data_IF_908923719512
#
_entry.id   IF_908923719512
#
_cell.length_a   1.000
_cell.length_b   1.000
_cell.length_c   1.000
_cell.angle_alpha   90.00
_cell.angle_beta   90.00
_cell.angle_gamma   90.00
#
_symmetry.space_group_name_H-M   'P 1'
#
loop_
_entity.id
_entity.type
_entity.pdbx_description
1 polymer ?
#
# COMPACT_ATOMS: atom_id res chain seq x y z
N UNK A 1 41.58 -39.56 -7.70
CA UNK A 1 40.40 -39.91 -7.36
C UNK A 1 39.67 -38.29 -6.85
N UNK A 2 38.98 -37.52 -7.36
CA UNK A 2 37.58 -37.33 -7.52
C UNK A 2 37.10 -36.87 -6.38
N UNK A 3 36.64 -35.64 -6.90
CA UNK A 3 35.57 -35.42 -7.56
C UNK A 3 35.42 -33.76 -7.61
N UNK A 4 35.11 -33.34 -9.15
CA UNK A 4 34.68 -31.68 -9.83
C UNK A 4 33.22 -31.98 -8.96
N UNK A 5 33.50 -30.88 -8.24
CA UNK A 5 32.35 -29.70 -8.00
C UNK A 5 31.89 -28.91 -9.01
N UNK A 6 30.96 -29.67 -10.41
CA UNK A 6 30.12 -29.14 -11.21
C UNK A 6 29.53 -27.81 -10.63
N UNK A 7 30.31 -26.84 -11.33
CA UNK A 7 29.90 -25.26 -11.05
C UNK A 7 28.45 -25.07 -12.23
N UNK A 8 27.37 -24.94 -11.48
CA UNK A 8 26.08 -24.21 -12.56
C UNK A 8 26.09 -22.70 -12.22
N UNK A 9 26.86 -22.02 -12.80
CA UNK A 9 26.90 -20.82 -12.84
C UNK A 9 28.05 -20.32 -14.11
N UNK A 10 27.27 -20.46 -15.24
CA UNK A 10 27.67 -20.46 -16.58
C UNK A 10 26.41 -19.81 -17.22
N UNK A 11 26.26 -18.46 -17.31
CA UNK A 11 25.87 -18.01 -18.49
C UNK A 11 24.52 -18.12 -19.28
N UNK A 12 23.14 -19.18 -19.16
CA UNK A 12 22.27 -19.17 -19.51
C UNK A 12 20.85 -18.41 -19.19
N UNK A 13 20.38 -17.77 -20.09
CA UNK A 13 18.88 -17.21 -19.62
C UNK A 13 18.07 -18.77 -19.18
N UNK A 14 17.34 -18.05 -17.85
CA UNK A 14 16.55 -19.05 -17.64
C UNK A 14 15.55 -19.83 -18.82
N UNK A 15 15.50 -21.34 -18.36
CA UNK A 15 15.00 -21.90 -19.62
C UNK A 15 13.57 -21.46 -20.00
N UNK A 16 12.72 -21.17 -18.88
CA UNK A 16 11.71 -20.57 -19.50
C UNK A 16 11.40 -19.15 -19.96
N UNK A 17 12.11 -18.12 -19.75
CA UNK A 17 12.43 -16.69 -19.78
C UNK A 17 13.00 -16.92 -21.89
N UNK A 18 13.84 -17.90 -22.17
CA UNK A 18 14.21 -18.15 -23.18
C UNK A 18 12.85 -18.59 -24.45
N UNK A 19 12.06 -19.67 -23.66
CA UNK A 19 10.93 -20.32 -24.44
C UNK A 19 9.66 -18.85 -24.37
N UNK A 20 9.43 -18.16 -23.59
CA UNK A 20 8.86 -16.97 -23.35
C UNK A 20 9.04 -16.18 -24.84
N UNK A 21 10.61 -15.90 -24.75
CA UNK A 21 10.96 -14.96 -25.45
C UNK A 21 10.98 -15.53 -27.22
N UNK A 22 10.96 -16.35 -27.20
CA UNK A 22 10.90 -17.43 -28.14
C UNK A 22 9.64 -17.48 -28.98
N UNK A 23 8.36 -17.35 -28.31
CA UNK A 23 6.78 -17.26 -28.49
C UNK A 23 6.93 -15.94 -28.67
N UNK A 24 6.82 -15.03 -28.09
CA UNK A 24 6.63 -13.97 -28.45
C UNK A 24 7.11 -13.27 -29.33
N UNK A 25 8.70 -13.57 -30.22
CA UNK A 25 8.89 -13.22 -31.57
C UNK A 25 8.46 -13.63 -32.60
N UNK A 26 7.92 -15.05 -32.62
CA UNK A 26 6.67 -15.58 -33.58
C UNK A 26 5.36 -14.59 -33.74
N UNK A 27 4.87 -13.79 -32.67
CA UNK A 27 3.65 -13.39 -32.95
C UNK A 27 4.11 -12.47 -33.99
N UNK A 28 4.90 -11.36 -34.17
CA UNK A 28 4.65 -10.52 -34.99
C UNK A 28 4.81 -11.05 -36.88
N UNK A 29 6.02 -11.83 -36.68
CA UNK A 29 5.80 -12.09 -38.51
C UNK A 29 4.09 -13.09 -38.51
N UNK A 30 3.70 -13.87 -37.54
CA UNK A 30 2.15 -14.46 -37.42
C UNK A 30 1.18 -13.39 -37.90
N UNK A 31 1.51 -11.99 -37.21
CA UNK A 31 0.33 -11.22 -37.57
C UNK A 31 0.24 -10.68 -38.81
N UNK A 32 2.28 -10.50 -39.56
CA UNK A 32 2.22 -10.02 -40.49
C UNK A 32 1.73 -11.10 -41.99
N UNK A 33 1.80 -12.63 -41.56
CA UNK A 33 1.19 -13.44 -42.51
C UNK A 33 -0.28 -13.39 -42.66
N UNK A 34 -1.34 -13.66 -41.30
CA UNK A 34 -2.57 -13.20 -41.40
C UNK A 34 -2.95 -12.15 -41.81
N UNK A 35 -2.00 -10.85 -42.28
CA UNK A 35 -2.38 -9.72 -42.79
C UNK A 35 -2.74 -10.24 -44.30
N UNK A 36 -1.65 -10.78 -44.75
CA UNK A 36 -1.43 -11.24 -46.24
C UNK A 36 -2.80 -12.28 -46.52
N UNK A 37 -2.82 -12.91 -45.70
CA UNK A 37 -3.68 -13.57 -46.13
C UNK A 37 -5.75 -13.08 -45.45
N UNK A 38 -5.46 -12.17 -44.82
CA UNK A 38 -6.78 -11.35 -45.23
C UNK A 38 -6.72 -10.71 -46.03
N UNK A 39 -5.76 -9.73 -46.78
CA UNK A 39 -5.61 -9.07 -47.95
C UNK A 39 -6.25 -9.94 -49.36
N UNK A 40 -5.64 -11.33 -48.95
CA UNK A 40 -6.30 -12.23 -50.73
C UNK A 40 -7.45 -12.47 -50.59
N UNK A 41 -7.92 -12.54 -49.64
CA UNK A 41 -8.84 -13.73 -49.08
C UNK A 41 -9.94 -12.69 -49.20
N UNK A 42 -10.28 -11.51 -48.86
CA UNK A 42 -11.74 -10.45 -48.30
C UNK A 42 -11.76 -9.55 -48.37
N UNK A 43 -10.23 -8.67 -49.25
CA UNK A 43 -10.49 -7.40 -49.42
C UNK A 43 -10.88 -7.17 -50.88
N UNK A 44 -10.81 -7.92 -51.72
CA UNK A 44 -10.78 -7.64 -52.95
C UNK A 44 -12.34 -7.88 -53.23
N UNK A 45 -12.71 -8.93 -52.51
CA UNK A 45 -14.12 -9.56 -52.29
C UNK A 45 -15.20 -8.40 -51.85
N UNK A 46 -14.99 -7.95 -50.41
CA UNK A 46 -15.10 -6.42 -49.73
C UNK A 46 -15.27 -5.16 -51.01
N UNK A 47 -14.24 -4.92 -51.83
CA UNK A 47 -14.20 -4.18 -52.40
C UNK A 47 -15.16 -4.27 -53.71
N UNK A 48 -15.29 -5.10 -54.15
CA UNK A 48 -16.22 -5.79 -55.27
C UNK A 48 -17.72 -5.38 -54.75
N UNK A 49 -17.67 -5.79 -53.55
CA UNK A 49 -19.37 -5.70 -52.71
C UNK A 49 -19.78 -4.64 -52.52
N UNK A 50 -18.46 -3.36 -51.90
CA UNK A 50 -18.69 -1.98 -52.14
C UNK A 50 -19.35 -1.19 -53.42
N UNK A 51 -18.69 -2.00 -54.66
CA UNK A 51 -18.85 -1.27 -55.51
C UNK A 51 -20.31 -1.27 -55.94
N UNK A 52 -21.04 -2.65 -55.88
CA UNK A 52 -22.18 -3.30 -55.68
C UNK A 52 -23.43 -2.19 -55.78
N UNK A 53 -24.56 -3.12 -56.31
CA UNK A 53 -26.26 -2.01 -55.95
C UNK A 53 -26.07 -2.50 -54.48
N UNK A 54 -26.72 -1.24 -53.88
CA UNK A 54 -27.33 -1.11 -52.43
C UNK A 54 -28.47 -2.10 -52.07
N UNK A 55 -27.80 -2.96 -50.67
CA UNK A 55 -28.82 -3.54 -50.10
C UNK A 55 -29.79 -2.92 -49.68
N UNK A 56 -31.11 -4.05 -50.02
CA UNK A 56 -32.37 -3.81 -50.23
C UNK A 56 -32.55 -4.30 -48.35
N UNK A 57 -32.91 -2.97 -47.92
CA UNK A 57 -33.91 -2.92 -46.97
C UNK A 57 -31.73 -2.90 -45.95
N UNK A 58 -30.98 -3.05 -45.96
CA UNK A 58 -29.79 -2.89 -45.27
C UNK A 58 -29.34 -5.07 -45.24
N UNK A 59 -30.28 -5.83 -45.80
CA UNK A 59 -30.08 -7.25 -46.23
C UNK A 59 -28.82 -7.17 -46.94
N UNK A 60 -27.90 -8.21 -46.69
CA UNK A 60 -26.90 -8.41 -48.03
C UNK A 60 -27.64 -9.38 -48.71
N UNK A 61 -26.93 -9.91 -49.80
CA UNK A 61 -27.61 -10.98 -51.27
C UNK A 61 -27.05 -11.87 -50.43
N UNK A 62 -27.55 -12.84 -50.91
CA UNK A 62 -27.28 -14.62 -50.04
C UNK A 62 -25.44 -14.68 -50.47
N UNK A 63 -24.73 -14.18 -51.62
CA UNK A 63 -23.12 -14.18 -51.84
C UNK A 63 -22.37 -13.35 -50.61
N UNK A 64 -23.25 -12.05 -51.36
CA UNK A 64 -22.64 -11.35 -49.67
C UNK A 64 -22.58 -11.45 -48.30
N UNK A 65 -23.47 -12.27 -48.09
CA UNK A 65 -23.91 -13.01 -46.72
C UNK A 65 -23.01 -14.01 -46.08
N UNK A 66 -22.74 -14.84 -46.78
CA UNK A 66 -21.23 -15.80 -46.64
C UNK A 66 -20.03 -15.05 -46.26
N UNK A 67 -19.81 -14.02 -47.38
CA UNK A 67 -18.25 -13.10 -47.12
C UNK A 67 -18.32 -12.28 -45.91
N UNK A 68 -19.58 -11.89 -45.57
CA UNK A 68 -19.72 -10.79 -44.43
C UNK A 68 -19.92 -11.43 -43.30
N UNK A 69 -20.14 -13.03 -42.90
CA UNK A 69 -20.10 -13.69 -41.77
C UNK A 69 -19.12 -14.65 -41.53
N UNK A 70 -18.23 -14.41 -42.68
CA UNK A 70 -16.87 -15.60 -42.61
C UNK A 70 -15.67 -14.12 -42.41
N UNK A 71 -15.85 -12.90 -42.74
CA UNK A 71 -14.88 -11.49 -42.51
C UNK A 71 -15.31 -11.49 -40.78
N UNK A 72 -16.43 -11.48 -40.52
CA UNK A 72 -17.36 -11.15 -39.10
C UNK A 72 -16.74 -12.48 -38.23
N UNK A 73 -16.62 -13.37 -38.62
CA UNK A 73 -16.25 -15.15 -37.59
C UNK A 73 -14.58 -14.67 -37.65
N UNK A 74 -13.56 -13.91 -38.35
CA UNK A 74 -12.06 -13.97 -38.40
C UNK A 74 -12.25 -12.67 -37.51
N UNK A 75 -12.74 -11.66 -37.82
CA UNK A 75 -12.57 -10.33 -37.18
C UNK A 75 -12.88 -10.77 -35.42
N UNK A 76 -13.33 -11.50 -35.34
CA UNK A 76 -13.93 -11.77 -33.65
C UNK A 76 -12.65 -12.69 -33.11
N UNK A 77 -12.19 -13.23 -34.15
CA UNK A 77 -10.68 -13.63 -33.88
C UNK A 77 -9.61 -13.38 -33.51
N UNK A 78 -9.63 -12.27 -34.07
CA UNK A 78 -8.65 -11.15 -34.36
C UNK A 78 -8.43 -10.61 -33.08
N UNK A 79 -9.85 -10.05 -32.55
CA UNK A 79 -10.42 -9.57 -31.09
C UNK A 79 -9.76 -9.86 -30.26
N UNK A 80 -10.13 -11.49 -30.29
CA UNK A 80 -9.90 -12.57 -29.22
C UNK A 80 -8.40 -12.42 -29.03
N UNK A 81 -7.79 -12.63 -29.78
CA UNK A 81 -6.23 -12.66 -30.23
C UNK A 81 -5.90 -11.86 -29.73
N UNK A 82 -5.90 -10.54 -29.96
CA UNK A 82 -5.30 -8.55 -29.46
C UNK A 82 -5.83 -8.71 -27.76
N UNK A 83 -6.75 -9.32 -27.34
CA UNK A 83 -6.99 -9.19 -26.00
C UNK A 83 -6.24 -9.96 -25.34
N UNK A 84 -5.71 -11.44 -25.76
CA UNK A 84 -4.87 -11.83 -25.14
C UNK A 84 -3.34 -11.52 -24.95
N UNK A 85 -3.26 -10.77 -26.63
CA UNK A 85 -1.56 -10.32 -26.32
C UNK A 85 -1.71 -9.06 -25.61
N UNK A 86 -2.92 -8.49 -25.41
CA UNK A 86 -2.37 -6.65 -23.97
C UNK A 86 -2.39 -7.71 -22.83
N UNK A 87 -3.32 -8.97 -22.43
CA UNK A 87 -2.88 -9.66 -21.32
C UNK A 87 -1.59 -9.86 -21.06
N UNK A 88 -0.95 -10.79 -21.62
CA UNK A 88 0.05 -11.72 -22.39
C UNK A 88 1.19 -10.49 -21.79
N UNK A 89 1.37 -9.04 -22.35
CA UNK A 89 1.90 -8.01 -22.25
C UNK A 89 1.76 -7.19 -20.86
N UNK A 90 1.04 -7.22 -20.50
CA UNK A 90 0.67 -6.78 -18.80
C UNK A 90 1.13 -7.55 -17.75
N UNK A 91 0.96 -8.79 -17.73
CA UNK A 91 1.44 -9.99 -17.19
C UNK A 91 3.04 -9.88 -17.52
N UNK A 92 3.60 -9.58 -18.22
CA UNK A 92 5.31 -9.87 -18.54
C UNK A 92 5.97 -8.16 -18.02
N UNK A 93 5.31 -7.54 -18.01
CA UNK A 93 5.76 -6.01 -17.46
C UNK A 93 5.75 -6.21 -16.09
N UNK A 94 4.71 -7.07 -15.45
CA UNK A 94 4.45 -7.21 -13.87
C UNK A 94 5.35 -8.15 -13.67
N UNK A 95 6.23 -9.13 -14.42
CA UNK A 95 7.39 -10.00 -13.76
C UNK A 95 8.33 -9.64 -13.93
N UNK A 96 8.60 -8.78 -14.91
CA UNK A 96 9.69 -7.96 -14.89
C UNK A 96 9.67 -7.44 -13.82
N UNK A 97 8.85 -6.04 -13.59
CA UNK A 97 9.38 -5.37 -12.58
C UNK A 97 8.96 -5.96 -11.30
N UNK A 98 8.39 -7.66 -10.83
CA UNK A 98 8.81 -7.69 -9.60
C UNK A 98 9.99 -8.93 -9.56
N UNK A 99 10.02 -9.05 -10.98
CA UNK A 99 11.54 -9.80 -10.21
C UNK A 99 12.88 -8.60 -10.24
N UNK A 100 13.09 -7.45 -11.12
CA UNK A 100 13.49 -6.67 -10.87
C UNK A 100 13.92 -5.79 -9.44
N UNK A 101 12.68 -5.37 -9.06
CA UNK A 101 12.45 -5.21 -7.30
C UNK A 101 13.20 -6.26 -6.29
N UNK A 102 12.97 -7.67 -6.54
CA UNK A 102 13.35 -8.35 -5.66
C UNK A 102 14.74 -8.87 -5.90
N UNK A 103 15.40 -8.58 -6.81
CA UNK A 103 16.92 -8.33 -6.98
C UNK A 103 17.21 -7.02 -6.35
N UNK A 104 16.77 -5.93 -6.43
CA UNK A 104 16.97 -5.02 -5.81
C UNK A 104 17.30 -4.78 -4.67
N UNK A 105 16.04 -5.59 -4.35
CA UNK A 105 16.23 -5.65 -2.43
C UNK A 105 16.90 -6.67 -2.02
N UNK A 106 17.44 -7.64 -2.33
CA UNK A 106 18.22 -8.78 -2.65
C UNK A 106 19.69 -7.96 -2.53
N UNK A 107 20.20 -7.58 -3.56
CA UNK A 107 21.23 -6.12 -3.95
C UNK A 107 21.52 -5.43 -2.31
N UNK A 108 20.59 -4.66 -2.39
CA UNK A 108 20.59 -3.58 -1.03
C UNK A 108 20.52 -4.58 0.27
N UNK A 109 19.69 -5.84 0.47
CA UNK A 109 20.15 -6.20 1.62
C UNK A 109 21.51 -6.71 2.10
N UNK A 110 22.18 -6.81 0.46
CA UNK A 110 23.75 -7.90 1.05
C UNK A 110 24.71 -6.42 0.92
N UNK A 111 23.99 -5.81 0.40
CA UNK A 111 25.44 -4.79 0.12
C UNK A 111 25.44 -3.66 1.23
N UNK A 112 26.67 -4.21 1.82
CA UNK A 112 26.89 -3.63 3.71
C UNK A 112 27.27 -2.23 3.55
N UNK A 113 26.41 -1.44 4.23
CA UNK A 113 27.04 -0.02 4.65
C UNK A 113 27.03 0.50 5.88
N UNK A 114 28.34 0.73 5.85
CA UNK A 114 29.12 1.31 7.01
C UNK A 114 28.02 1.92 8.33
N UNK A 115 27.60 2.89 8.22
CA UNK A 115 26.81 3.88 8.92
C UNK A 115 24.89 3.01 9.14
N UNK A 116 24.46 2.12 8.88
CA UNK A 116 23.66 1.80 8.85
C UNK A 116 23.02 0.34 8.60
N UNK A 117 22.41 -0.64 9.24
CA UNK A 117 22.16 -1.70 9.02
C UNK A 117 20.87 -2.05 7.46
N UNK A 118 21.60 -2.69 6.91
CA UNK A 118 20.33 -2.71 5.91
C UNK A 118 19.14 -3.22 6.54
N UNK A 119 18.28 -2.66 4.97
CA UNK A 119 16.25 -3.18 6.03
C UNK A 119 16.58 -4.92 5.15
N UNK A 120 16.18 -5.96 5.14
CA UNK A 120 16.12 -7.31 5.03
C UNK A 120 15.27 -7.33 3.75
N UNK A 121 15.58 -8.11 2.69
CA UNK A 121 14.90 -8.14 1.83
C UNK A 121 13.36 -8.98 2.32
N UNK A 122 12.32 -8.19 1.66
CA UNK A 122 10.67 -8.68 1.76
C UNK A 122 10.66 -10.26 1.55
N UNK A 123 10.86 -10.61 0.28
CA UNK A 123 11.39 -11.88 0.06
C UNK A 123 12.15 -12.87 1.21
N UNK A 124 13.04 -12.26 2.05
CA UNK A 124 13.55 -12.91 3.17
C UNK A 124 12.78 -13.48 4.26
N UNK A 125 12.36 -12.41 4.43
CA UNK A 125 10.97 -12.56 5.59
C UNK A 125 9.86 -13.35 5.47
N UNK A 126 9.52 -13.43 3.94
CA UNK A 126 8.42 -14.27 3.90
C UNK A 126 8.88 -15.82 3.71
N UNK A 127 9.56 -16.04 3.43
CA UNK A 127 10.77 -17.79 2.91
C UNK A 127 10.72 -17.56 4.75
N UNK A 128 11.10 -17.38 5.32
CA UNK A 128 11.12 -17.32 7.32
C UNK A 128 9.88 -17.66 8.00
N UNK A 129 8.96 -16.84 7.96
CA UNK A 129 7.67 -16.91 8.27
C UNK A 129 7.01 -17.77 7.95
N UNK A 130 7.20 -18.36 6.56
CA UNK A 130 6.82 -19.76 6.24
C UNK A 130 7.65 -21.15 6.68
N UNK A 131 8.61 -20.93 6.85
CA UNK A 131 9.59 -22.26 7.26
C UNK A 131 9.57 -22.29 9.09
N UNK A 132 9.27 -21.26 9.50
CA UNK A 132 8.82 -21.28 10.57
C UNK A 132 7.62 -21.03 11.26
N UNK A 133 6.70 -21.60 10.59
CA UNK A 133 5.26 -21.36 10.61
C UNK A 133 4.77 -20.22 11.20
N UNK A 134 5.43 -19.23 11.32
CA UNK A 134 5.25 -18.00 11.95
C UNK A 134 3.76 -17.68 12.59
N UNK A 135 3.87 -17.63 13.91
CA UNK A 135 2.14 -16.89 14.10
C UNK A 135 1.90 -15.35 13.54
N UNK A 136 2.97 -14.57 13.00
CA UNK A 136 2.53 -13.49 12.44
C UNK A 136 2.68 -13.43 10.27
N UNK A 137 2.51 -14.68 9.61
CA UNK A 137 2.87 -15.02 8.79
C UNK A 137 1.54 -14.23 7.87
N UNK A 138 2.13 -13.97 6.79
CA UNK A 138 1.42 -13.02 5.72
C UNK A 138 0.71 -11.73 6.54
N UNK A 139 -0.28 -11.10 6.05
CA UNK A 139 -0.93 -10.28 6.41
C UNK A 139 -1.63 -10.39 7.49
N UNK A 140 -1.63 -10.86 8.46
CA UNK A 140 -2.73 -11.34 9.66
C UNK A 140 -3.03 -10.87 10.97
N UNK A 141 -3.81 -10.86 11.25
CA UNK A 141 -4.49 -10.29 12.43
C UNK A 141 -3.49 -9.71 13.09
N UNK A 142 -2.62 -10.77 13.73
CA UNK A 142 -1.42 -10.79 15.12
C UNK A 142 -0.60 -9.38 14.47
N UNK A 143 -0.47 -9.58 13.21
CA UNK A 143 0.68 -8.30 12.55
C UNK A 143 0.30 -7.75 12.27
N UNK A 144 -0.91 -7.27 11.75
CA UNK A 144 -2.04 -6.20 12.03
C UNK A 144 -1.22 -5.32 12.70
N UNK A 145 -2.26 -5.72 14.14
CA UNK A 145 -2.50 -5.18 15.27
C UNK A 145 -0.64 -4.74 16.04
N UNK A 146 0.30 -5.87 15.95
CA UNK A 146 1.74 -5.31 16.23
C UNK A 146 2.72 -4.43 15.49
N UNK A 147 2.11 -4.07 13.85
CA UNK A 147 1.76 -3.16 13.39
C UNK A 147 1.16 -1.86 14.00
N UNK A 148 0.64 -2.36 14.56
CA UNK A 148 -0.48 -0.54 15.23
C UNK A 148 0.27 -0.37 16.00
N UNK A 149 0.64 -1.37 17.06
CA UNK A 149 1.13 -1.14 18.53
C UNK A 149 2.63 -0.65 18.52
N UNK A 150 3.41 -0.94 17.23
CA UNK A 150 4.51 -0.57 16.74
C UNK A 150 4.68 0.65 16.39
N UNK A 151 3.59 0.89 15.33
CA UNK A 151 3.69 2.41 14.74
C UNK A 151 2.89 3.29 15.56
N UNK A 152 1.83 3.08 16.72
CA UNK A 152 1.71 4.05 17.50
C UNK A 152 2.63 4.69 18.70
N UNK A 153 3.78 3.73 18.61
CA UNK A 153 4.81 4.15 19.38
C UNK A 153 6.31 4.97 18.38
N UNK A 154 6.51 4.19 17.81
CA UNK A 154 7.30 4.68 16.98
C UNK A 154 7.42 5.88 16.17
N UNK A 155 5.95 6.28 16.34
CA UNK A 155 5.39 7.76 15.45
C UNK A 155 5.60 8.70 16.59
N UNK A 156 5.44 8.85 17.69
CA UNK A 156 5.60 9.51 18.75
C UNK A 156 7.29 9.36 18.96
N UNK A 157 8.07 8.53 19.28
CA UNK A 157 9.44 8.49 19.46
C UNK A 157 9.78 9.52 18.18
N UNK A 158 9.51 9.14 16.88
CA UNK A 158 9.90 10.12 15.79
C UNK A 158 9.52 11.34 15.83
N UNK A 159 8.35 11.79 16.53
CA UNK A 159 7.93 12.97 16.20
C UNK A 159 8.80 13.76 17.57
N UNK A 160 8.67 13.31 18.60
CA UNK A 160 9.38 13.72 19.94
C UNK A 160 11.35 13.73 19.65
N UNK A 161 11.99 13.14 18.63
CA UNK A 161 12.98 13.18 18.15
C UNK A 161 13.20 14.06 17.53
N UNK A 162 12.27 14.75 16.39
CA UNK A 162 11.99 15.55 15.30
C UNK A 162 12.40 17.24 16.48
N UNK A 163 11.00 16.98 17.27
CA UNK A 163 10.67 18.49 18.23
C UNK A 163 12.06 18.66 18.69
N UNK A 164 12.56 17.69 19.58
CA UNK A 164 13.68 17.84 20.01
C UNK A 164 15.10 18.06 19.11
N UNK A 165 14.73 17.80 18.06
CA UNK A 165 16.52 18.47 17.04
C UNK A 165 15.94 19.66 16.71
N UNK A 166 14.97 20.29 16.50
CA UNK A 166 14.56 21.48 15.80
C UNK A 166 14.43 22.47 16.95
N UNK A 167 13.04 22.65 18.22
CA UNK A 167 13.32 23.65 19.01
C UNK A 167 13.97 22.86 20.22
N UNK A 168 14.52 21.88 20.63
CA UNK A 168 14.86 21.74 22.16
C UNK A 168 14.17 21.47 22.89
N UNK A 169 13.15 21.17 22.69
CA UNK A 169 11.92 20.88 23.28
C UNK A 169 11.22 19.48 23.20
N UNK A 170 11.24 19.14 24.52
CA UNK A 170 10.63 17.46 24.77
C UNK A 170 8.89 17.60 24.38
N UNK A 171 8.46 17.84 23.46
CA UNK A 171 7.42 18.30 23.18
C UNK A 171 6.38 16.35 23.14
N UNK A 172 5.02 16.25 24.18
CA UNK A 172 4.51 14.96 24.48
C UNK A 172 3.40 15.10 22.84
N UNK A 173 3.46 14.61 21.92
CA UNK A 173 2.66 14.16 21.03
C UNK A 173 1.84 12.96 21.52
N UNK A 174 1.81 12.62 22.29
CA UNK A 174 0.61 11.59 22.69
C UNK A 174 -0.54 11.74 22.76
N UNK A 175 -1.43 10.50 21.92
CA UNK A 175 -2.90 10.70 21.76
C UNK A 175 -3.50 9.78 23.18
N UNK A 176 -2.61 9.18 23.81
CA UNK A 176 -3.11 8.44 24.67
C UNK A 176 -2.53 8.54 26.06
N UNK A 177 -3.34 8.38 27.21
CA UNK A 177 -2.96 8.21 28.67
C UNK A 177 -2.12 8.07 29.41
N UNK A 178 -1.96 6.86 28.95
CA UNK A 178 -1.02 5.80 29.31
C UNK A 178 0.35 5.45 28.13
N UNK A 179 1.22 6.05 28.69
CA UNK A 179 2.44 5.64 27.44
C UNK A 179 2.33 6.29 26.64
N UNK A 180 3.72 6.54 25.77
CA UNK A 180 4.18 7.26 24.53
C UNK A 180 3.57 6.47 23.04
N UNK A 181 2.01 6.56 23.41
CA UNK A 181 1.14 5.84 22.24
C UNK A 181 0.24 6.89 21.44
N UNK A 182 0.53 7.15 20.34
CA UNK A 182 -0.87 7.93 19.61
C UNK A 182 -1.40 6.89 18.10
N UNK A 183 -2.40 6.86 18.74
CA UNK A 183 -3.21 5.55 17.64
C UNK A 183 -3.38 6.21 16.82
N UNK A 184 -3.59 7.39 16.45
CA UNK A 184 -3.62 7.84 14.59
C UNK A 184 -2.24 7.59 13.97
N UNK A 185 -0.88 7.62 14.55
CA UNK A 185 0.30 6.94 13.63
C UNK A 185 0.37 5.48 13.99
N UNK A 186 -0.20 4.63 14.64
CA UNK A 186 -0.15 3.41 14.51
C UNK A 186 -1.31 2.95 13.57
N UNK A 187 -2.68 3.75 13.60
CA UNK A 187 -3.91 3.23 12.01
C UNK A 187 -3.35 3.83 10.71
N UNK A 188 -2.53 4.99 10.59
CA UNK A 188 -1.63 5.22 9.81
C UNK A 188 -0.60 3.94 8.65
N UNK A 189 0.01 4.11 9.77
CA UNK A 189 0.91 2.66 10.22
C UNK A 189 -0.04 1.38 9.37
N UNK A 190 -0.96 1.08 9.51
CA UNK A 190 -1.74 -0.40 8.99
C UNK A 190 -2.44 0.08 8.25
N UNK A 191 -3.06 0.89 7.64
CA UNK A 191 -3.68 1.52 6.12
C UNK A 191 -2.65 1.37 5.51
N UNK A 192 -1.63 2.33 5.69
CA UNK A 192 -0.45 1.80 4.62
C UNK A 192 0.09 0.55 4.88
N UNK A 193 0.24 -0.21 5.63
CA UNK A 193 0.74 -1.73 5.32
C UNK A 193 -0.30 -2.12 4.32
N UNK A 194 -1.43 -2.34 4.61
CA UNK A 194 -2.60 -3.11 3.84
C UNK A 194 -2.68 -2.88 2.91
N UNK A 195 -2.54 -1.29 3.03
CA UNK A 195 -2.83 -1.16 1.27
C UNK A 195 -1.60 -1.37 0.31
N UNK A 196 -0.44 -1.10 0.88
CA UNK A 196 0.97 -1.24 0.25
C UNK A 196 1.55 -2.70 0.06
N UNK A 197 0.62 -3.34 0.76
CA UNK A 197 1.34 -4.91 0.86
C UNK A 197 1.66 -5.95 -0.11
N UNK A 198 0.73 -5.69 -0.92
CA UNK A 198 0.60 -6.09 -2.51
C UNK A 198 2.01 -6.11 -3.07
N UNK A 199 2.21 -3.89 -3.32
CA UNK A 199 3.27 -3.52 -4.31
C UNK A 199 4.47 -4.21 -3.10
N UNK A 200 4.48 -3.83 -2.24
CA UNK A 200 6.11 -4.32 -1.28
C UNK A 200 7.24 -4.84 -2.62
N UNK A 201 6.93 -5.88 -3.43
CA UNK A 201 7.65 -6.73 -4.26
C UNK A 201 7.65 -6.00 -5.24
N UNK A 202 6.70 -4.90 -5.89
CA UNK A 202 7.05 -4.29 -7.04
C UNK A 202 8.03 -3.25 -7.27
N UNK A 203 7.89 -2.59 -8.13
CA UNK A 203 9.15 -1.19 -8.34
C UNK A 203 8.77 -0.08 -7.13
N UNK A 204 9.19 1.19 -7.12
CA UNK A 204 8.97 2.10 -6.18
C UNK A 204 7.78 3.06 -6.20
N UNK A 205 7.48 3.06 -7.77
CA UNK A 205 6.59 3.79 -8.58
C UNK A 205 5.29 3.06 -8.09
N UNK A 206 5.10 1.88 -8.02
CA UNK A 206 3.62 1.65 -7.43
C UNK A 206 3.58 1.93 -6.12
N UNK A 207 5.05 1.53 -4.96
CA UNK A 207 4.74 2.12 -3.57
C UNK A 207 4.49 3.46 -3.50
N UNK A 208 5.20 4.27 -4.24
CA UNK A 208 4.80 6.11 -4.17
C UNK A 208 3.08 6.00 -4.80
N UNK A 209 3.05 5.97 -5.89
CA UNK A 209 1.42 6.04 -6.28
C UNK A 209 0.12 5.32 -4.81
N UNK A 210 0.59 4.16 -4.62
CA UNK A 210 -0.02 3.55 -3.18
C UNK A 210 -0.45 4.47 -2.15
N UNK A 211 1.15 4.90 -1.90
CA UNK A 211 1.57 5.94 -0.37
C UNK A 211 0.57 7.26 -0.72
N UNK A 212 0.23 7.53 -2.24
CA UNK A 212 0.09 8.99 -2.42
C UNK A 212 -1.30 8.64 -2.08
N UNK A 213 -2.30 7.96 -3.02
CA UNK A 213 -3.30 7.99 -2.91
C UNK A 213 -3.87 7.61 -1.47
N UNK A 214 -3.20 6.31 -0.86
CA UNK A 214 -3.73 5.96 0.38
C UNK A 214 -3.92 7.15 1.56
N UNK A 215 -2.67 7.92 2.02
CA UNK A 215 -2.29 8.95 2.00
C UNK A 215 -2.86 9.99 2.42
N UNK A 216 -3.34 10.23 1.12
CA UNK A 216 -4.42 11.43 0.75
C UNK A 216 -5.93 11.23 0.92
N UNK A 217 -6.32 10.09 0.55
CA UNK A 217 -7.36 9.65 1.17
C UNK A 217 -8.00 9.44 2.94
N UNK A 218 -6.41 9.16 3.69
CA UNK A 218 -6.65 9.18 4.87
C UNK A 218 -6.63 10.63 5.72
N UNK A 219 -5.63 11.67 4.89
CA UNK A 219 -5.84 13.27 5.09
C UNK A 219 -7.36 13.84 4.97
N UNK A 220 -7.56 13.47 4.25
CA UNK A 220 -9.00 13.73 3.53
C UNK A 220 -10.08 13.43 4.84
N UNK A 221 -10.21 11.82 5.11
CA UNK A 221 -11.23 11.45 5.75
C UNK A 221 -10.60 11.95 7.09
N UNK A 222 -10.00 12.10 7.64
CA UNK A 222 -9.43 12.49 9.49
C UNK A 222 -9.81 13.87 8.72
N UNK A 223 -9.38 15.18 7.98
CA UNK A 223 -10.16 16.55 8.09
C UNK A 223 -11.28 16.42 8.01
N UNK A 224 -12.09 15.16 7.28
CA UNK A 224 -13.17 15.48 7.59
C UNK A 224 -13.90 14.43 8.48
N UNK A 225 -13.38 13.86 9.34
CA UNK A 225 -13.80 13.13 10.80
C UNK A 225 -14.07 13.99 11.86
N UNK A 226 -13.36 15.12 11.76
CA UNK A 226 -12.79 16.45 12.60
C UNK A 226 -13.16 16.63 12.97
N UNK A 227 -13.76 17.28 11.60
CA UNK A 227 -14.95 18.23 11.27
C UNK A 227 -16.41 18.15 11.61
N UNK A 228 -16.55 16.70 11.44
CA UNK A 228 -17.94 16.39 11.79
C UNK A 228 -18.47 15.97 13.08
N UNK A 229 -16.99 15.60 13.78
CA UNK A 229 -16.88 15.06 15.11
C UNK A 229 -16.52 16.45 15.99
N UNK A 230 -16.09 17.20 15.51
CA UNK A 230 -15.58 18.28 16.80
C UNK A 230 -15.94 19.97 16.04
N UNK A 231 -16.31 19.78 15.29
CA UNK A 231 -16.78 21.30 14.44
C UNK A 231 -15.53 21.99 13.66
N UNK A 232 -14.44 21.74 14.01
CA UNK A 232 -13.00 22.09 13.97
C UNK A 232 -12.04 21.64 12.70
N UNK A 233 -11.00 21.90 11.94
CA UNK A 233 -9.88 21.55 11.60
C UNK A 233 -8.57 21.63 11.69
N UNK A 234 -7.91 20.70 11.82
CA UNK A 234 -6.91 20.75 12.31
C UNK A 234 -5.59 21.32 11.47
N UNK A 235 -6.17 21.44 10.33
CA UNK A 235 -5.43 22.23 8.84
C UNK A 235 -6.18 22.70 7.59
N UNK A 236 -5.81 23.83 7.41
CA UNK A 236 -6.35 24.34 5.95
C UNK A 236 -5.09 24.85 4.85
N UNK A 237 -5.47 23.86 3.77
CA UNK A 237 -4.66 24.12 2.92
C UNK A 237 -5.66 24.46 1.56
N UNK A 238 -6.30 25.28 1.85
CA UNK A 238 -6.86 26.52 1.06
C UNK A 238 -6.53 27.31 0.27
N UNK A 239 -5.06 27.82 0.96
CA UNK A 239 -4.34 28.48 0.03
C UNK A 239 -2.87 28.01 -0.68
N UNK A 240 -2.98 26.72 -0.89
CA UNK A 240 -2.55 26.07 -1.46
C UNK A 240 -2.47 25.21 -3.12
N UNK A 241 -1.61 25.52 -4.21
CA UNK A 241 -2.04 24.82 -5.26
C UNK A 241 -2.91 23.69 -5.63
N UNK A 242 -3.64 23.19 -6.20
CA UNK A 242 -4.09 21.99 -6.35
C UNK A 242 -4.93 21.09 -4.83
N UNK A 243 -5.69 22.35 -4.24
CA UNK A 243 -6.15 21.71 -2.89
C UNK A 243 -7.87 21.05 -3.48
N UNK A 244 -8.11 20.44 -2.74
CA UNK A 244 -9.22 19.67 -2.54
C UNK A 244 -10.16 20.10 -0.97
N UNK A 245 -11.16 21.08 -1.55
CA UNK A 245 -11.85 21.79 -0.41
C UNK A 245 -10.81 22.10 0.66
N UNK A 246 -9.58 22.32 0.64
CA UNK A 246 -8.44 22.59 1.46
C UNK A 246 -8.46 21.93 2.73
N UNK A 247 -8.72 20.50 1.96
CA UNK A 247 -8.66 19.48 3.12
C UNK A 247 -6.94 18.47 2.92
N UNK A 248 -6.39 18.43 1.76
CA UNK A 248 -5.86 18.04 0.67
C UNK A 248 -5.32 18.75 0.16
N UNK A 249 -3.49 18.59 -0.81
CA UNK A 249 -3.13 19.32 -1.38
C UNK A 249 -2.26 18.43 -2.20
N UNK A 250 -1.72 18.83 -3.45
CA UNK A 250 -0.72 17.64 -4.03
C UNK A 250 0.63 17.78 -3.36
N UNK A 251 0.80 19.05 -2.59
CA UNK A 251 2.26 18.87 -2.26
C UNK A 251 2.14 17.70 -1.32
N UNK A 252 1.32 17.45 -0.20
CA UNK A 252 1.09 16.65 1.26
C UNK A 252 1.06 15.59 0.42
N UNK A 253 0.16 15.08 -0.63
CA UNK A 253 -0.30 13.88 -1.54
C UNK A 253 1.50 13.27 -1.91
N UNK A 254 1.95 14.07 -2.64
CA UNK A 254 3.53 14.04 -2.65
C UNK A 254 4.44 13.27 -2.02
N UNK A 255 4.24 14.21 -0.34
CA UNK A 255 5.18 14.01 0.33
C UNK A 255 4.75 12.03 1.17
N UNK A 256 3.21 12.29 1.08
CA UNK A 256 2.97 10.52 1.45
C UNK A 256 3.10 9.65 0.30
N UNK A 257 3.19 10.25 -0.62
CA UNK A 257 3.97 9.09 -1.90
C UNK A 257 5.47 8.55 -1.57
N UNK A 258 6.18 9.72 -1.10
CA UNK A 258 7.66 9.58 -0.68
C UNK A 258 7.15 8.70 0.69
N UNK A 259 6.82 9.14 1.75
CA UNK A 259 6.56 8.04 2.70
C UNK A 259 5.72 6.92 2.64
N UNK A 260 4.98 6.31 1.67
CA UNK A 260 4.76 5.35 1.46
C UNK A 260 5.76 4.38 0.99
N UNK A 261 6.60 4.97 0.37
CA UNK A 261 8.05 4.13 -0.16
C UNK A 261 8.63 3.74 0.82
N UNK A 262 9.04 4.73 2.08
CA UNK A 262 10.22 4.77 2.81
C UNK A 262 9.93 3.65 4.04
N UNK A 263 8.15 3.76 4.10
CA UNK A 263 7.36 2.59 4.81
C UNK A 263 7.90 1.22 4.33
N UNK A 264 7.23 1.39 3.15
CA UNK A 264 6.95 -0.71 2.55
C UNK A 264 8.56 -0.93 2.27
N UNK A 265 9.67 -0.11 1.80
CA UNK A 265 10.67 -0.57 1.41
C UNK A 265 11.73 -0.99 2.40
N UNK A 266 11.87 0.16 3.61
CA UNK A 266 12.49 0.64 4.58
C UNK A 266 11.94 0.41 5.93
N UNK A 267 10.69 0.90 6.86
CA UNK A 267 10.57 0.55 7.84
C UNK A 267 9.64 -0.91 7.90
N UNK A 268 9.25 -1.27 7.67
CA UNK A 268 8.26 -2.50 7.73
C UNK A 268 8.89 -3.24 7.58
N UNK A 269 9.66 -3.67 6.37
CA UNK A 269 10.84 -5.08 6.41
C UNK A 269 11.58 -5.33 8.12
N UNK A 270 12.09 -3.82 8.43
CA UNK A 270 12.72 -3.56 9.83
C UNK A 270 11.83 -4.58 10.84
N UNK A 271 10.56 -3.89 11.00
CA UNK A 271 9.69 -3.86 11.69
C UNK A 271 9.81 -5.50 11.47
N UNK A 272 8.81 -6.00 10.74
CA UNK A 272 8.69 -7.77 10.21
C UNK A 272 9.68 -8.57 10.67
N UNK A 273 10.88 -7.81 10.54
CA UNK A 273 12.71 -8.87 10.84
C UNK A 273 12.55 -9.20 12.62
N UNK A 274 11.87 -7.69 12.95
CA UNK A 274 11.69 -7.41 14.64
C UNK A 274 11.13 -8.52 15.13
N UNK A 275 9.49 -8.33 15.03
CA UNK A 275 8.11 -9.44 14.65
C UNK A 275 8.77 -10.82 14.58
N UNK A 276 9.14 -11.28 13.69
CA UNK A 276 10.03 -12.78 13.87
C UNK A 276 10.74 -13.59 14.44
N UNK A 277 11.62 -12.16 15.48
CA UNK A 277 12.60 -12.94 16.74
C UNK A 277 11.45 -13.34 17.41
N UNK A 278 10.36 -12.64 17.55
CA UNK A 278 9.20 -13.63 18.87
C UNK A 278 8.78 -14.46 18.80
N UNK A 279 9.37 -15.99 19.88
CA UNK A 279 8.89 -17.22 19.68
C UNK A 279 6.82 -17.47 19.40
N UNK A 280 6.61 -18.30 18.47
CA UNK A 280 5.35 -17.98 18.43
C UNK A 280 3.91 -17.81 19.65
N UNK A 281 4.48 -18.84 20.43
CA UNK A 281 3.43 -18.94 21.77
C UNK A 281 3.69 -17.44 22.46
N UNK A 282 4.73 -17.22 22.55
CA UNK A 282 4.58 -15.56 23.67
C UNK A 282 4.39 -14.31 22.63
N UNK A 283 4.88 -14.40 21.12
CA UNK A 283 4.32 -13.46 20.44
C UNK A 283 2.87 -13.22 20.33
N UNK A 284 1.60 -14.17 20.25
CA UNK A 284 0.62 -14.38 20.51
C UNK A 284 -0.05 -14.08 21.49
N UNK A 285 0.45 -14.18 22.79
CA UNK A 285 0.01 -13.81 24.08
C UNK A 285 0.68 -12.30 24.21
N UNK A 286 1.79 -12.05 23.48
CA UNK A 286 2.05 -10.28 24.01
C UNK A 286 1.11 -9.80 23.24
N UNK A 287 0.72 -10.66 21.86
CA UNK A 287 0.05 -9.38 21.28
C UNK A 287 -1.52 -8.98 21.81
N UNK A 288 -1.80 -10.36 22.25
CA UNK A 288 -2.78 -10.45 22.60
C UNK A 288 -3.02 -9.03 23.95
N UNK A 289 -2.53 -9.22 24.79
CA UNK A 289 -2.17 -8.48 26.13
C UNK A 289 -1.94 -7.05 25.93
N UNK A 290 -0.84 -6.40 24.68
CA UNK A 290 -0.68 -5.51 23.86
C UNK A 290 -1.80 -4.80 23.79
N UNK A 291 -2.62 -5.85 22.90
CA UNK A 291 -4.00 -5.39 22.21
C UNK A 291 -5.30 -5.00 23.20
N UNK A 292 -5.18 -5.60 24.24
CA UNK A 292 -6.27 -5.73 25.17
C UNK A 292 -5.77 -4.05 26.13
N UNK A 293 -4.39 -4.12 26.45
CA UNK A 293 -4.01 -2.54 26.85
C UNK A 293 -4.23 -1.77 26.27
N UNK A 294 -3.56 -1.45 25.33
CA UNK A 294 -4.55 -0.69 24.28
C UNK A 294 -5.65 0.10 24.19
N UNK A 295 -6.70 -1.11 24.07
CA UNK A 295 -7.84 -1.03 24.12
C UNK A 295 -8.71 -0.26 25.44
N UNK A 296 -7.99 -0.32 26.17
CA UNK A 296 -8.07 -0.18 27.38
C UNK A 296 -7.91 0.98 28.04
N UNK A 297 -6.39 1.50 27.20
CA UNK A 297 -5.74 2.73 27.62
C UNK A 297 -7.01 4.30 26.62
N UNK A 298 -7.13 3.24 25.50
CA UNK A 298 -8.02 4.51 24.87
C UNK A 298 -9.58 4.67 25.27
N UNK A 299 -9.69 3.89 25.78
CA UNK A 299 -11.53 4.12 26.59
C UNK A 299 -11.20 4.73 27.91
N UNK A 300 -10.01 4.70 28.61
CA UNK A 300 -9.77 5.47 29.83
C UNK A 300 -9.46 7.00 29.27
N UNK A 301 -8.92 6.79 27.88
CA UNK A 301 -8.28 7.96 27.35
C UNK A 301 -9.28 8.73 27.05
N UNK A 302 -10.91 8.15 26.10
CA UNK A 302 -11.87 8.82 25.92
C UNK A 302 -12.57 8.94 27.28
N UNK A 303 -12.73 8.62 28.08
CA UNK A 303 -13.24 9.28 29.78
C UNK A 303 -12.41 10.39 30.17
N UNK A 304 -11.43 10.07 30.31
CA UNK A 304 -10.45 11.53 30.88
C UNK A 304 -10.39 12.25 30.03
N UNK A 305 -10.62 12.45 28.75
CA UNK A 305 -10.45 13.27 27.80
C UNK A 305 -11.89 14.33 27.49
N UNK A 306 -12.69 13.53 27.73
CA UNK A 306 -14.74 13.86 27.11
C UNK A 306 -14.99 14.42 28.82
N UNK A 307 -14.10 14.08 30.37
CA UNK A 307 -14.72 14.88 31.13
C UNK A 307 -13.65 16.06 31.54
N UNK A 308 -12.37 15.87 30.88
CA UNK A 308 -11.75 17.01 30.83
C UNK A 308 -12.38 18.65 30.16
N UNK A 309 -12.60 18.11 29.13
CA UNK A 309 -13.84 19.47 27.98
C UNK A 309 -15.06 19.80 29.22
N UNK A 310 -15.38 18.98 29.89
CA UNK A 310 -16.96 18.96 30.47
C UNK A 310 -16.48 20.29 31.77
N UNK A 311 -15.12 19.93 32.41
CA UNK A 311 -14.70 20.58 33.10
C UNK A 311 -14.21 21.99 32.45
N UNK A 312 -13.30 22.45 31.77
CA UNK A 312 -13.22 23.21 30.56
C UNK A 312 -14.50 24.06 30.67
N UNK A 313 -15.32 23.58 30.48
CA UNK A 313 -17.17 24.32 30.43
C UNK A 313 -17.49 24.46 31.68
N UNK A 314 -16.44 24.53 32.30
CA UNK A 314 -17.38 25.08 34.43
C UNK A 314 -18.57 23.92 34.46
N UNK A 315 -18.39 22.26 34.13
CA UNK A 315 -19.46 21.53 34.61
C UNK A 315 -19.02 20.49 35.94
N UNK A 316 -19.24 20.60 36.72
CA UNK A 316 -19.10 20.03 38.72
C UNK A 316 -19.02 18.67 37.90
N UNK A 317 -18.96 18.06 38.95
CA UNK A 317 -18.48 16.56 38.98
C UNK A 317 -19.80 15.87 39.55
N UNK A 318 -20.39 15.21 38.60
CA UNK A 318 -22.20 14.55 39.01
C UNK A 318 -22.26 13.58 39.64
N UNK A 319 -21.37 12.65 40.30
CA UNK A 319 -21.14 11.48 40.89
C UNK A 319 -19.43 11.50 41.48
N UNK A 320 -19.36 10.71 42.70
CA UNK A 320 -18.24 10.24 43.07
C UNK A 320 -17.46 9.50 42.24
N UNK A 321 -17.89 8.82 41.20
CA UNK A 321 -17.25 8.01 39.64
C UNK A 321 -16.46 9.20 39.05
N UNK A 322 -17.45 10.26 38.61
CA UNK A 322 -16.77 11.60 38.06
C UNK A 322 -15.77 12.42 38.89
N UNK A 323 -15.48 12.47 40.33
CA UNK A 323 -14.89 13.04 41.07
C UNK A 323 -13.68 12.05 41.41
N UNK A 324 -13.77 10.89 40.99
CA UNK A 324 -12.68 9.90 41.40
C UNK A 324 -11.98 9.94 40.00
N UNK A 325 -12.14 10.20 38.92
CA UNK A 325 -11.38 10.50 37.46
C UNK A 325 -11.29 11.82 37.85
N UNK A 326 -11.73 13.14 38.22
CA UNK A 326 -10.95 14.43 38.27
C UNK A 326 -9.56 14.51 38.65
N UNK A 327 -9.73 13.71 40.22
CA UNK A 327 -8.50 13.78 41.44
C UNK A 327 -7.45 12.78 40.30
N UNK A 328 -8.19 11.64 39.62
CA UNK A 328 -7.27 10.81 38.75
C UNK A 328 -6.48 12.10 37.88
N UNK A 329 -7.27 12.40 36.73
CA UNK A 329 -7.00 13.23 35.48
C UNK A 329 -6.62 14.82 36.20
N UNK A 330 -6.25 15.32 36.84
CA UNK A 330 -6.61 16.50 36.52
C UNK A 330 -6.04 17.17 35.37
N UNK A 331 -6.39 18.89 35.36
CA UNK A 331 -6.09 19.74 34.21
C UNK A 331 -4.44 19.99 33.90
N UNK A 332 -3.81 20.40 35.05
CA UNK A 332 -2.46 20.00 34.71
C UNK A 332 -2.04 18.65 33.75
N UNK A 333 -2.42 17.41 34.52
CA UNK A 333 -1.82 16.38 34.18
C UNK A 333 -2.24 16.22 32.42
N UNK A 334 -3.35 16.51 31.90
CA UNK A 334 -4.23 16.48 30.95
C UNK A 334 -3.41 17.47 29.77
N UNK A 335 -3.26 18.50 29.99
CA UNK A 335 -2.21 19.50 29.30
C UNK A 335 -1.18 18.89 28.98
N UNK A 336 -0.45 18.45 29.78
CA UNK A 336 0.91 18.26 29.34
C UNK A 336 0.77 16.98 28.34
N UNK A 337 -0.29 16.16 29.25
CA UNK A 337 -0.81 14.56 28.28
C UNK A 337 -0.71 15.09 26.57
N UNK A 338 -1.79 16.29 26.50
CA UNK A 338 -2.41 16.96 25.14
C UNK A 338 -1.68 18.13 25.04
N UNK A 339 -0.62 18.72 25.03
CA UNK A 339 -0.44 19.59 24.96
C UNK A 339 -0.78 21.28 23.77
N UNK A 340 -1.43 19.96 23.16
CA UNK A 340 -1.49 20.83 21.23
C UNK A 340 -2.90 20.88 21.15
N UNK A 341 -3.69 20.35 21.99
CA UNK A 341 -5.27 20.24 22.21
C UNK A 341 -5.92 21.96 22.71
N UNK A 342 -6.57 22.77 22.00
CA UNK A 342 -7.49 23.78 22.60
C UNK A 342 -8.81 23.35 22.36
N UNK A 343 -9.40 23.48 23.15
CA UNK A 343 -10.94 23.70 22.63
C UNK A 343 -11.07 24.99 23.52
N UNK A 344 -11.40 25.26 22.09
CA UNK A 344 -11.74 26.48 21.73
C UNK A 344 -12.91 27.45 22.32
#
# INVERSE_FOLDING_TARGET
MGEGAANPAAGGNGPAAGELETLCAAVYPAVAHTREEMETRYYGKLAEEALGPAWKDGVPTEGARQVVDAVQGELEQLRRASKSLVKAYQSLIELEDETGARLRDLRKSRSRKWYAPNPPANAAIDLEERRLNHFAHGLNLYKVLLVCIAGSFAGVVVEMLWAFARYGIVESRRGLVYGPFNLLYGAGAVFLTIALYRYRNRGRLWSFCGGFVVGSVLEYACSWGQELLLGSRSWDYSAMPLNLNGRICLTYSVFWGFLGILWIKDLYPRMAKWILKLPNRAGRILTCALAVFMVWNALVTCVAAGRWSKRLEGEAAPSAFWSMVDERFPDERMERIFANMDFG
#
